data_IF_454958699249
#
_entry.id   IF_454958699249
#
_cell.length_a   1.000
_cell.length_b   1.000
_cell.length_c   1.000
_cell.angle_alpha   90.00
_cell.angle_beta   90.00
_cell.angle_gamma   90.00
#
_symmetry.space_group_name_H-M   'P 1'
#
loop_
_entity.id
_entity.type
_entity.pdbx_description
1 polymer ?
#
# COMPACT_ATOMS: atom_id res chain seq x y z
N UNK A 1 44.06 -6.77 -11.08
CA UNK A 1 43.79 -7.43 -9.87
C UNK A 1 42.61 -8.25 -9.61
N UNK A 2 42.63 -9.30 -8.93
CA UNK A 2 42.11 -10.27 -8.66
C UNK A 2 41.25 -10.25 -7.06
N UNK A 3 39.75 -9.68 -7.43
CA UNK A 3 39.16 -9.86 -6.29
C UNK A 3 38.76 -11.40 -5.46
N UNK A 4 39.70 -11.20 -4.62
CA UNK A 4 39.25 -12.51 -3.55
C UNK A 4 38.04 -12.37 -3.08
N UNK A 5 37.59 -13.20 -3.17
CA UNK A 5 36.02 -13.38 -2.62
C UNK A 5 34.84 -11.73 -3.27
N UNK A 6 34.01 -12.55 -3.79
CA UNK A 6 32.76 -11.20 -4.29
C UNK A 6 32.22 -11.68 -2.43
N UNK A 7 32.15 -10.83 -1.43
CA UNK A 7 31.58 -10.50 -0.52
C UNK A 7 29.78 -11.34 -0.77
N UNK A 8 29.27 -12.26 -0.57
CA UNK A 8 28.08 -12.14 -0.93
C UNK A 8 26.92 -11.43 -0.22
N UNK A 9 26.55 -11.02 -1.16
CA UNK A 9 25.33 -10.14 -1.00
C UNK A 9 24.72 -10.53 0.63
N UNK A 10 25.17 -10.42 2.34
CA UNK A 10 24.25 -10.65 3.08
C UNK A 10 23.09 -10.17 2.75
N UNK A 11 21.92 -11.29 2.39
CA UNK A 11 21.00 -11.04 2.16
C UNK A 11 20.03 -10.58 3.74
N UNK A 12 20.19 -8.77 3.77
CA UNK A 12 19.16 -8.54 5.08
C UNK A 12 18.14 -8.75 5.36
N UNK A 13 17.60 -10.04 5.82
CA UNK A 13 16.84 -9.98 6.73
C UNK A 13 16.33 -9.17 6.96
N UNK A 14 15.06 -9.01 7.02
CA UNK A 14 14.37 -7.73 7.25
C UNK A 14 14.70 -7.46 8.80
N UNK A 15 14.59 -6.59 9.16
CA UNK A 15 15.52 -6.31 10.88
C UNK A 15 14.11 -6.30 11.28
N UNK A 16 12.73 -6.47 10.82
CA UNK A 16 11.55 -6.48 11.51
C UNK A 16 10.88 -7.73 11.64
N UNK A 17 10.04 -8.51 12.07
CA UNK A 17 8.93 -9.31 11.57
C UNK A 17 8.03 -9.08 10.90
N UNK A 18 8.06 -10.74 10.31
CA UNK A 18 6.92 -9.97 8.97
C UNK A 18 5.62 -10.13 9.64
N UNK A 19 4.72 -8.69 9.20
CA UNK A 19 3.13 -8.91 9.70
C UNK A 19 2.79 -10.00 9.41
N UNK A 20 1.52 -10.12 10.50
CA UNK A 20 0.94 -11.47 10.59
C UNK A 20 -0.18 -11.11 9.52
N UNK A 21 -0.59 -9.93 8.84
CA UNK A 21 -1.73 -10.19 7.72
C UNK A 21 -0.78 -10.25 6.74
N UNK A 22 -1.79 -10.80 6.17
CA UNK A 22 -1.76 -11.44 4.74
C UNK A 22 -3.00 -11.53 3.61
N UNK A 23 -2.84 -10.56 2.67
CA UNK A 23 -3.94 -10.48 1.52
C UNK A 23 -4.03 -11.82 0.60
N UNK A 24 -5.65 -11.84 1.08
CA UNK A 24 -5.95 -12.72 -0.02
C UNK A 24 -5.55 -12.81 -1.37
N UNK A 25 -5.28 -14.18 -2.17
CA UNK A 25 -4.85 -14.35 -3.35
C UNK A 25 -5.96 -13.13 -4.87
N UNK A 26 -7.17 -12.57 -4.42
CA UNK A 26 -7.67 -12.06 -4.61
C UNK A 26 -7.64 -10.59 -4.97
N UNK A 27 -6.67 -10.29 -4.29
CA UNK A 27 -6.06 -8.54 -4.32
C UNK A 27 -5.01 -8.09 -5.00
N UNK A 28 -5.06 -7.36 -5.47
CA UNK A 28 -4.00 -6.84 -6.70
C UNK A 28 -2.85 -5.70 -6.25
N UNK A 29 -2.02 -5.44 -6.56
CA UNK A 29 -0.63 -4.62 -5.81
C UNK A 29 -1.27 -3.05 -6.11
N UNK A 30 -2.10 -3.11 -7.41
CA UNK A 30 -2.61 -1.89 -7.99
C UNK A 30 -3.81 -1.03 -6.47
N UNK A 31 -4.64 -2.25 -6.09
CA UNK A 31 -5.73 -2.24 -5.24
C UNK A 31 -5.23 -1.18 -4.00
N UNK A 32 -4.47 -2.03 -3.80
CA UNK A 32 -3.44 -1.70 -2.47
C UNK A 32 -2.77 -0.18 -2.71
N UNK A 33 -2.26 0.13 -4.45
CA UNK A 33 -1.90 1.57 -4.27
C UNK A 33 -3.21 2.85 -3.95
N UNK A 34 -4.14 2.00 -4.97
CA UNK A 34 -5.49 2.76 -4.49
C UNK A 34 -5.70 3.88 -3.40
N UNK A 35 -5.51 2.48 -1.93
CA UNK A 35 -5.82 2.92 -0.85
C UNK A 35 -4.83 4.10 -0.58
N UNK A 36 -3.02 3.49 -0.76
CA UNK A 36 -1.97 4.42 -0.66
C UNK A 36 -1.85 6.02 -0.92
N UNK A 37 -2.56 5.68 -2.50
CA UNK A 37 -2.83 6.91 -3.53
C UNK A 37 -3.58 7.69 -2.67
N UNK A 38 -4.85 6.98 -2.20
CA UNK A 38 -6.33 7.87 -1.53
C UNK A 38 -5.44 8.51 0.03
N UNK A 39 -5.10 8.30 0.59
CA UNK A 39 -4.89 8.32 1.81
C UNK A 39 -3.35 9.24 1.75
N UNK A 40 -2.20 9.53 0.73
CA UNK A 40 -1.39 10.23 0.70
C UNK A 40 -1.84 11.71 0.21
N UNK A 41 -3.21 11.49 -0.68
CA UNK A 41 -3.79 13.03 -1.74
C UNK A 41 -4.21 13.41 -0.28
N UNK A 42 -5.09 12.57 0.83
CA UNK A 42 -5.38 13.21 1.46
C UNK A 42 -5.29 13.82 2.58
N UNK A 43 -3.68 14.19 2.61
CA UNK A 43 -2.71 14.59 3.08
C UNK A 43 -3.40 14.63 4.94
N UNK A 44 -4.04 13.88 5.41
CA UNK A 44 -4.58 13.01 6.42
C UNK A 44 -3.88 12.85 7.63
N UNK A 45 -2.18 12.04 6.92
CA UNK A 45 -1.17 11.02 7.70
C UNK A 45 -0.52 11.98 7.86
N UNK A 46 0.35 11.92 9.47
CA UNK A 46 1.62 13.15 9.45
C UNK A 46 2.32 11.91 10.38
N UNK A 47 3.73 12.62 10.41
CA UNK A 47 4.82 12.27 10.77
C UNK A 47 4.81 11.71 12.19
N UNK A 48 5.85 11.56 12.64
CA UNK A 48 5.72 11.75 14.45
C UNK A 48 6.85 13.11 14.64
N UNK A 49 7.00 13.63 13.84
CA UNK A 49 7.16 15.18 13.96
C UNK A 49 6.17 16.39 13.24
N UNK A 50 4.86 16.01 12.98
CA UNK A 50 3.88 16.54 12.77
C UNK A 50 3.74 16.78 11.20
N UNK A 51 4.70 16.65 10.38
CA UNK A 51 4.83 17.47 9.42
C UNK A 51 3.80 16.13 8.19
N UNK A 52 3.25 16.18 7.25
CA UNK A 52 2.68 15.41 5.84
C UNK A 52 3.11 14.22 6.17
N UNK A 53 3.02 13.49 5.81
CA UNK A 53 3.66 12.00 5.64
C UNK A 53 3.67 12.02 4.04
N UNK A 54 5.20 11.89 3.80
CA UNK A 54 5.51 11.22 2.23
C UNK A 54 5.03 10.21 1.58
N UNK A 55 4.52 10.04 0.33
CA UNK A 55 3.95 8.79 -0.09
C UNK A 55 4.84 7.60 0.18
N UNK A 56 6.35 7.64 0.39
CA UNK A 56 7.35 6.88 0.44
C UNK A 56 7.30 6.15 1.81
N UNK A 57 6.60 6.78 2.86
CA UNK A 57 6.51 6.09 4.06
C UNK A 57 5.29 5.56 3.97
N UNK A 58 4.05 6.20 4.25
CA UNK A 58 3.21 5.59 3.91
C UNK A 58 3.46 4.27 3.07
N UNK A 59 3.65 4.36 1.76
CA UNK A 59 3.79 2.86 0.93
C UNK A 59 4.47 1.97 1.96
N UNK A 60 5.63 2.38 2.18
CA UNK A 60 6.60 1.19 3.41
C UNK A 60 5.83 0.88 4.66
N UNK A 61 5.02 1.84 4.91
CA UNK A 61 3.63 1.22 6.19
C UNK A 61 2.98 0.09 5.68
N UNK A 62 2.94 0.28 4.34
CA UNK A 62 2.23 -0.83 3.34
C UNK A 62 2.73 -1.89 3.21
N UNK A 63 3.89 -1.78 2.57
CA UNK A 63 4.33 -2.87 1.87
C UNK A 63 4.56 -3.71 3.32
N UNK A 64 5.21 -3.36 4.90
CA UNK A 64 5.28 -4.29 5.94
C UNK A 64 3.84 -4.62 6.38
N UNK A 65 2.40 -4.11 6.32
CA UNK A 65 1.27 -3.94 7.02
C UNK A 65 1.03 -5.36 6.28
N UNK A 66 1.38 -5.45 5.11
CA UNK A 66 0.83 -6.64 4.04
C UNK A 66 1.98 -7.58 3.22
N UNK A 67 3.34 -7.46 4.25
CA UNK A 67 3.96 -8.40 2.78
C UNK A 67 4.28 -8.42 1.91
N UNK A 68 4.27 -7.37 1.23
CA UNK A 68 3.78 -7.30 -0.18
C UNK A 68 5.43 -6.35 -0.86
N UNK A 69 5.59 -5.84 -1.82
CA UNK A 69 6.64 -5.03 -2.40
C UNK A 69 5.59 -4.24 -3.54
N UNK A 70 5.65 -2.94 -3.52
CA UNK A 70 4.72 -2.08 -4.46
C UNK A 70 6.23 -1.59 -5.43
N UNK A 71 6.93 -1.45 -5.40
CA UNK A 71 8.26 -1.13 -6.08
C UNK A 71 8.44 0.11 -6.29
N UNK A 72 8.26 0.80 -7.19
CA UNK A 72 8.70 2.22 -7.47
C UNK A 72 7.64 3.14 -7.35
N UNK A 73 7.39 3.52 -5.97
CA UNK A 73 6.42 3.66 -5.66
C UNK A 73 5.47 5.04 -6.11
N UNK A 74 6.35 6.11 -6.49
CA UNK A 74 5.93 7.14 -7.35
C UNK A 74 5.54 6.77 -8.92
N UNK A 75 6.18 6.04 -9.51
CA UNK A 75 5.53 5.67 -10.76
C UNK A 75 4.18 4.36 -10.78
N UNK A 76 3.91 3.75 -9.64
CA UNK A 76 2.82 3.13 -9.32
C UNK A 76 1.68 4.33 -8.67
N UNK A 77 2.40 5.40 -8.02
CA UNK A 77 1.24 6.15 -7.86
C UNK A 77 0.56 6.62 -9.08
N UNK A 78 1.47 7.69 -10.11
CA UNK A 78 1.08 7.97 -11.07
C UNK A 78 -0.13 6.99 -12.03
N UNK A 79 0.74 5.76 -12.18
CA UNK A 79 -0.11 4.69 -12.76
C UNK A 79 -1.71 4.63 -12.74
N UNK A 80 -1.78 5.16 -11.00
CA UNK A 80 -3.53 4.80 -10.54
C UNK A 80 -3.81 6.21 -10.87
N UNK A 81 -3.42 7.44 -11.03
CA UNK A 81 -4.01 8.76 -11.18
C UNK A 81 -4.90 8.99 -12.76
N UNK A 82 -3.57 8.01 -13.51
CA UNK A 82 -3.86 8.37 -15.17
C UNK A 82 -4.97 6.76 -15.33
N UNK A 83 -5.20 5.91 -14.82
CA UNK A 83 -5.94 5.11 -14.98
C UNK A 83 -7.63 5.30 -15.58
N UNK A 84 -7.76 5.00 -16.41
CA UNK A 84 -9.38 4.49 -16.83
C UNK A 84 -10.17 5.02 -15.51
N UNK A 85 -11.19 6.12 -15.91
CA UNK A 85 -11.93 6.37 -14.37
C UNK A 85 -12.55 5.74 -14.10
N UNK A 86 -13.63 4.15 -14.68
CA UNK A 86 -14.02 3.27 -13.93
C UNK A 86 -13.46 2.14 -13.31
N UNK A 87 -12.61 2.37 -13.50
CA UNK A 87 -11.04 1.50 -12.91
C UNK A 87 -10.58 2.47 -12.51
N UNK A 88 -10.10 3.47 -11.36
CA UNK A 88 -8.83 4.19 -11.36
C UNK A 88 -9.24 4.34 -9.37
N UNK A 89 -10.66 3.59 -9.15
CA UNK A 89 -11.23 3.61 -7.81
C UNK A 89 -11.99 2.56 -7.60
N UNK A 90 -11.72 1.54 -8.25
CA UNK A 90 -12.94 0.19 -8.74
C UNK A 90 -12.46 -0.33 -6.98
N UNK A 91 -11.38 -0.43 -6.13
CA UNK A 91 -11.56 -0.68 -5.05
C UNK A 91 -11.85 -0.20 -4.08
N UNK A 92 -11.94 1.09 -3.74
CA UNK A 92 -12.40 1.98 -3.32
C UNK A 92 -13.85 1.64 -3.15
N UNK A 93 -14.30 1.79 -4.40
CA UNK A 93 -16.02 1.46 -4.61
C UNK A 93 -16.33 0.41 -3.86
N UNK A 94 -15.57 -1.06 -3.88
CA UNK A 94 -15.72 -2.10 -3.15
C UNK A 94 -16.00 -2.11 -1.67
N UNK A 95 -14.88 -1.49 -1.30
CA UNK A 95 -14.61 -1.27 0.09
C UNK A 95 -16.12 -0.42 0.71
N UNK A 96 -15.82 0.43 -0.15
CA UNK A 96 -16.89 1.46 0.14
C UNK A 96 -18.71 0.71 0.53
N UNK A 97 -19.00 -0.28 -1.03
CA UNK A 97 -19.98 -1.05 -0.96
C UNK A 97 -20.32 -1.85 0.11
N UNK A 98 -19.09 -2.53 0.74
CA UNK A 98 -19.10 -3.78 1.50
C UNK A 98 -19.51 -2.75 3.00
N UNK A 99 -19.27 -2.13 3.11
CA UNK A 99 -19.37 -0.79 4.39
C UNK A 99 -21.12 -0.76 4.69
N UNK A 100 -21.45 -0.35 3.32
CA UNK A 100 -22.72 -0.10 2.96
C UNK A 100 -24.07 -1.01 3.11
N UNK A 101 -22.94 -2.45 2.82
CA UNK A 101 -23.90 -3.71 3.03
C UNK A 101 -24.02 -4.07 4.38
N UNK A 102 -22.87 -4.02 5.01
CA UNK A 102 -22.65 -4.31 6.64
C UNK A 102 -23.86 -3.67 7.28
N UNK A 103 -23.55 -2.13 7.06
CA UNK A 103 -24.90 -1.36 8.04
C UNK A 103 -26.36 -1.71 7.95
N UNK A 104 -27.04 -1.70 6.45
CA UNK A 104 -27.94 -2.17 6.18
C UNK A 104 -28.67 -3.46 6.68
N UNK A 105 -27.41 -4.29 6.58
CA UNK A 105 -27.65 -5.61 8.02
C UNK A 105 -28.01 -5.76 9.02
N UNK A 106 -27.58 -4.60 9.35
CA UNK A 106 -27.56 -3.94 11.01
C UNK A 106 -28.98 -3.28 11.37
N UNK A 107 -29.56 -2.77 10.13
CA UNK A 107 -30.52 -2.13 10.07
C UNK A 107 -30.43 -0.66 10.63
N UNK A 108 -29.15 0.21 10.20
CA UNK A 108 -28.86 1.51 10.25
C UNK A 108 -29.26 2.33 8.87
N UNK A 109 -29.56 1.69 7.62
CA UNK A 109 -29.80 2.15 6.92
C UNK A 109 -30.77 1.60 6.22
#
# INVERSE_FOLDING_TARGET
MRIKYPIQFQNRKDKYPLSPLYLTNDTYLVEIMELVSGIFLSERVVTHSGTKSPLTEIGRAFEYLFNIKLGDIHKKHENVICRKANKRTEFLDILRKAIVEESKKKGYL
#
